data_IF_260809837347
#
_entry.id   IF_260809837347
#
_cell.length_a   1.000
_cell.length_b   1.000
_cell.length_c   1.000
_cell.angle_alpha   90.00
_cell.angle_beta   90.00
_cell.angle_gamma   90.00
#
_symmetry.space_group_name_H-M   'P 1'
#
loop_
_entity.id
_entity.type
_entity.pdbx_description
1 polymer ?
#
# COMPACT_ATOMS: atom_id res chain seq x y z
N UNK A 1 -11.02 0.93 20.20
CA UNK A 1 -11.00 0.99 18.91
C UNK A 1 -9.83 1.98 18.10
N UNK A 2 -9.54 2.10 17.37
CA UNK A 2 -8.82 2.89 16.61
C UNK A 2 -9.77 3.72 16.28
N UNK A 3 -9.67 5.00 16.34
CA UNK A 3 -10.78 5.96 16.10
C UNK A 3 -10.20 6.21 14.83
N UNK A 4 -10.67 5.93 13.80
CA UNK A 4 -9.81 6.00 11.89
C UNK A 4 -10.52 7.97 12.27
N UNK A 5 -11.76 8.50 12.79
CA UNK A 5 -11.89 9.74 13.00
C UNK A 5 -11.01 11.24 12.96
N UNK A 6 -9.66 10.98 13.72
CA UNK A 6 -9.00 11.53 14.56
C UNK A 6 -7.68 11.52 13.74
N UNK A 7 -7.26 10.59 12.78
CA UNK A 7 -6.40 10.20 11.85
C UNK A 7 -6.16 11.79 11.09
N UNK A 8 -4.81 11.81 10.86
CA UNK A 8 -4.36 12.88 10.06
C UNK A 8 -4.77 12.23 8.51
N UNK A 9 -4.99 13.33 7.49
CA UNK A 9 -5.43 13.14 6.37
C UNK A 9 -3.91 12.74 5.57
N UNK A 10 -4.19 11.38 5.14
CA UNK A 10 -3.16 11.02 3.93
C UNK A 10 -3.47 11.81 2.79
N UNK A 11 -1.78 12.53 2.78
CA UNK A 11 -1.59 13.77 1.57
C UNK A 11 -0.36 12.77 0.81
N UNK A 12 0.10 11.94 1.08
CA UNK A 12 1.48 10.98 0.33
C UNK A 12 0.89 10.41 -1.04
N UNK A 13 1.89 10.76 -1.92
CA UNK A 13 1.50 9.53 -2.71
C UNK A 13 3.05 8.46 -2.79
N UNK A 14 2.73 7.42 -3.61
CA UNK A 14 3.83 6.72 -3.50
C UNK A 14 4.15 6.59 -5.03
N UNK A 15 5.47 6.35 -5.67
CA UNK A 15 5.44 5.77 -7.14
C UNK A 15 6.56 4.24 -6.55
N UNK A 16 6.11 3.66 -7.31
CA UNK A 16 6.20 2.32 -7.04
C UNK A 16 6.95 2.06 -8.62
N UNK A 17 8.32 1.63 -8.96
CA UNK A 17 8.91 1.47 -10.04
C UNK A 17 10.23 0.42 -9.96
N UNK A 18 11.05 -0.03 -11.34
CA UNK A 18 11.48 -1.63 -11.66
C UNK A 18 11.06 -2.42 -10.54
N UNK A 19 9.99 -2.86 -10.10
CA UNK A 19 9.71 -4.18 -9.79
C UNK A 19 10.16 -5.05 -11.36
N UNK A 20 9.74 -6.30 -11.33
CA UNK A 20 10.42 -7.00 -12.37
C UNK A 20 8.24 -7.32 -12.78
N UNK A 21 7.79 -6.74 -12.57
CA UNK A 21 5.75 -7.03 -12.69
C UNK A 21 5.35 -5.63 -13.10
N UNK A 22 5.27 -4.97 -14.33
CA UNK A 22 4.67 -3.63 -14.66
C UNK A 22 3.14 -3.70 -13.93
N UNK A 23 2.92 -4.74 -13.65
CA UNK A 23 1.25 -4.49 -12.74
C UNK A 23 1.58 -3.57 -11.48
N UNK A 24 2.47 -3.97 -10.95
CA UNK A 24 2.93 -3.05 -9.54
C UNK A 24 3.57 -1.87 -9.79
N UNK A 25 4.34 -1.31 -10.80
CA UNK A 25 4.91 -0.44 -11.12
C UNK A 25 3.73 0.92 -11.53
N UNK A 26 4.27 2.17 -11.34
CA UNK A 26 3.51 3.36 -11.46
C UNK A 26 3.29 3.88 -10.21
N UNK A 27 1.85 5.42 -10.07
CA UNK A 27 2.02 5.82 -9.23
C UNK A 27 0.55 5.34 -8.72
N UNK A 28 0.95 6.17 -7.22
CA UNK A 28 0.11 5.41 -5.91
C UNK A 28 -0.56 6.66 -5.42
N UNK A 29 -1.79 6.90 -5.39
CA UNK A 29 -2.82 7.92 -4.60
C UNK A 29 -3.19 7.48 -3.42
N UNK A 30 -3.57 8.38 -1.89
CA UNK A 30 -4.24 7.87 -1.14
C UNK A 30 -5.55 7.41 -1.50
N UNK A 31 -5.60 6.17 -0.72
CA UNK A 31 -6.70 5.18 -0.86
C UNK A 31 -7.97 5.59 -0.61
N UNK A 32 -9.09 5.64 -1.76
CA UNK A 32 -10.60 6.17 -1.48
C UNK A 32 -11.23 5.20 -1.11
N UNK A 33 -10.60 3.45 -0.92
CA UNK A 33 -11.44 2.67 -0.67
C UNK A 33 -12.78 2.89 0.54
N UNK A 34 -13.98 2.52 0.55
CA UNK A 34 -14.80 3.04 1.54
C UNK A 34 -14.80 2.28 3.00
N UNK A 35 -14.84 2.72 3.46
CA UNK A 35 -14.64 2.22 4.96
C UNK A 35 -15.36 0.69 5.08
N UNK A 36 -14.05 -0.05 5.68
CA UNK A 36 -14.85 -1.56 5.51
C UNK A 36 -13.79 -2.03 7.14
N UNK A 37 -14.32 -3.12 7.65
CA UNK A 37 -14.31 -3.54 9.04
C UNK A 37 -12.85 -4.72 8.29
N UNK A 38 -11.80 -4.71 9.19
CA UNK A 38 -11.39 -5.83 8.69
C UNK A 38 -11.23 -7.44 9.53
N UNK A 39 -10.76 -8.43 9.08
CA UNK A 39 -10.86 -9.49 9.74
C UNK A 39 -10.15 -9.74 11.53
N UNK A 40 -9.49 -8.40 11.64
CA UNK A 40 -8.57 -7.66 12.71
C UNK A 40 -9.81 -7.04 13.90
N UNK A 41 -11.00 -7.06 13.24
CA UNK A 41 -11.96 -5.68 13.81
C UNK A 41 -11.63 -4.81 13.96
N UNK A 42 -10.84 -4.11 12.94
CA UNK A 42 -10.12 -2.71 13.22
C UNK A 42 -11.03 -2.22 11.92
N UNK A 43 -11.77 -1.24 12.21
CA UNK A 43 -12.80 -0.04 10.72
C UNK A 43 -11.20 0.80 10.42
N UNK A 44 -11.58 0.51 8.90
CA UNK A 44 -10.75 0.98 7.65
C UNK A 44 -11.16 2.59 7.48
N UNK A 45 -10.83 3.28 7.09
CA UNK A 45 -11.24 5.09 6.43
C UNK A 45 -10.75 5.18 5.08
N UNK A 46 -11.17 5.86 4.02
CA UNK A 46 -10.27 6.46 2.92
C UNK A 46 -8.65 6.84 3.88
N UNK A 47 -7.94 7.37 2.77
CA UNK A 47 -6.82 6.90 3.20
C UNK A 47 -5.56 6.35 3.99
N UNK A 48 -6.49 5.17 4.67
CA UNK A 48 -5.95 4.64 5.84
C UNK A 48 -7.19 2.93 5.94
N UNK A 49 -5.74 2.04 6.16
CA UNK A 49 -6.14 0.26 6.66
C UNK A 49 -5.26 -0.03 7.49
N UNK A 50 -6.61 -0.27 8.46
CA UNK A 50 -5.76 -1.43 9.38
C UNK A 50 -5.19 -0.77 10.10
N UNK A 51 -5.73 1.24 10.10
CA UNK A 51 -5.56 2.15 11.22
C UNK A 51 -3.75 2.43 10.38
N UNK A 52 -3.11 2.03 9.78
CA UNK A 52 -2.14 2.70 9.12
C UNK A 52 -2.30 3.52 7.56
N UNK A 53 -1.41 4.36 6.89
CA UNK A 53 -2.16 4.85 5.72
C UNK A 53 -1.80 3.75 4.30
N UNK A 54 -3.01 4.33 3.56
CA UNK A 54 -3.15 2.91 2.21
C UNK A 54 -3.15 3.83 1.38
N UNK A 55 -2.81 3.41 0.02
CA UNK A 55 -3.09 3.65 -1.39
C UNK A 55 -3.51 2.64 -2.42
N UNK A 56 -4.38 3.29 -3.28
CA UNK A 56 -4.41 2.89 -4.37
C UNK A 56 -3.98 3.42 -5.73
N UNK A 57 -3.82 2.51 -7.24
CA UNK A 57 -3.12 3.07 -8.45
C UNK A 57 -3.80 4.29 -8.52
N UNK A 58 -2.61 4.95 -9.12
CA UNK A 58 -3.57 6.79 -9.60
C UNK A 58 -4.51 6.32 -11.04
N UNK A 59 -4.16 4.96 -11.37
CA UNK A 59 -4.42 4.49 -13.10
C UNK A 59 -5.86 3.59 -12.85
N UNK A 60 -6.46 3.22 -11.40
CA UNK A 60 -7.24 3.38 -11.68
C UNK A 60 -7.99 1.88 -11.96
N UNK A 61 -6.75 1.03 -12.24
CA UNK A 61 -6.82 -0.29 -13.04
C UNK A 61 -6.83 -1.63 -12.01
N UNK A 62 -5.97 -1.65 -10.67
CA UNK A 62 -6.20 -2.52 -9.60
C UNK A 62 -7.85 -3.05 -9.54
N UNK A 63 -8.05 -4.27 -9.36
CA UNK A 63 -9.25 -4.79 -9.04
C UNK A 63 -9.82 -4.77 -7.83
N UNK A 64 -8.86 -4.38 -6.76
CA UNK A 64 -9.26 -4.33 -5.29
C UNK A 64 -8.08 -3.12 -5.08
N UNK A 65 -8.56 -2.78 -3.93
CA UNK A 65 -8.16 -1.08 -3.17
C UNK A 65 -8.17 -1.81 -1.71
N UNK A 66 -7.31 -1.30 -0.81
CA UNK A 66 -5.91 -0.34 -1.33
C UNK A 66 -4.97 -1.71 -2.13
N UNK A 67 -4.37 -0.91 -3.11
CA UNK A 67 -2.94 -1.26 -3.83
C UNK A 67 -1.98 -1.67 -2.69
N UNK A 68 -1.71 -0.56 -1.90
CA UNK A 68 -1.01 -0.61 -0.93
C UNK A 68 -1.27 -0.75 0.43
N UNK A 69 -0.62 -1.66 1.26
CA UNK A 69 -1.25 -1.72 2.60
C UNK A 69 -0.77 -2.57 3.94
N UNK A 70 -1.04 -2.03 4.94
CA UNK A 70 -0.24 -2.57 6.14
C UNK A 70 -0.99 -3.64 6.53
N UNK A 71 -0.29 -4.87 7.06
CA UNK A 71 -1.18 -6.10 7.49
C UNK A 71 -0.33 -6.34 9.09
N UNK A 72 -1.04 -6.15 10.10
CA UNK A 72 -1.17 -6.06 11.17
C UNK A 72 -0.62 -7.39 11.46
N UNK A 73 -1.30 -8.75 11.14
CA UNK A 73 -1.36 -9.98 11.41
C UNK A 73 0.20 -10.08 11.00
N UNK A 74 0.41 -9.75 9.92
CA UNK A 74 2.03 -10.54 9.85
C UNK A 74 2.96 -9.00 10.17
N UNK A 75 2.39 -7.79 10.36
CA UNK A 75 3.62 -6.93 10.49
C UNK A 75 4.25 -6.49 9.07
N UNK A 76 3.56 -6.09 8.57
CA UNK A 76 4.55 -6.17 6.97
C UNK A 76 3.83 -5.26 6.31
N UNK A 77 4.66 -4.42 5.37
CA UNK A 77 3.82 -3.67 4.37
C UNK A 77 3.50 -5.12 3.12
N UNK A 78 2.73 -4.33 2.10
CA UNK A 78 2.54 -5.39 1.35
C UNK A 78 2.01 -4.51 -0.32
N UNK A 79 2.42 -4.71 -1.20
CA UNK A 79 1.91 -4.30 -2.64
C UNK A 79 1.30 -5.69 -3.38
N UNK A 80 -0.36 -5.02 -3.94
CA UNK A 80 0.03 -6.07 -5.13
C UNK A 80 -0.31 -5.98 -6.15
N UNK A 81 -0.77 -7.00 -7.45
CA UNK A 81 -0.40 -6.44 -8.50
C UNK A 81 -2.13 -6.20 -8.77
N UNK A 82 -2.37 -5.96 -10.29
CA UNK A 82 -3.47 -5.15 -10.59
C UNK A 82 -4.49 -6.11 -10.39
N UNK A 83 -4.72 -7.78 -10.57
CA UNK A 83 -5.78 -8.87 -10.22
C UNK A 83 -6.18 -8.80 -8.69
N UNK A 84 -5.17 -8.20 -7.82
CA UNK A 84 -5.29 -7.83 -6.45
C UNK A 84 -4.29 -9.20 -5.21
N UNK A 85 -3.83 -10.00 -6.78
CA UNK A 85 -2.70 -10.63 -5.66
C UNK A 85 -1.93 -10.11 -5.28
N UNK A 86 -1.06 -10.66 -3.93
CA UNK A 86 -0.17 -9.68 -3.01
C UNK A 86 0.91 -10.31 -4.01
N UNK A 87 2.33 -9.41 -4.38
CA UNK A 87 2.91 -9.53 -5.05
C UNK A 87 4.77 -9.09 -4.19
N UNK A 88 4.51 -8.18 -3.24
CA UNK A 88 5.73 -8.00 -2.63
C UNK A 88 5.34 -7.56 -1.32
N UNK A 89 6.18 -7.74 -0.34
CA UNK A 89 6.05 -7.26 0.85
C UNK A 89 7.01 -7.13 1.64
N UNK A 90 7.41 -6.56 2.46
CA UNK A 90 8.52 -6.40 3.65
C UNK A 90 8.10 -6.22 5.35
N UNK A 91 8.75 -6.97 6.04
CA UNK A 91 8.09 -7.21 7.44
C UNK A 91 9.11 -6.52 8.01
N UNK A 92 8.30 -5.29 9.06
CA UNK A 92 9.03 -3.96 9.62
C UNK A 92 7.34 -3.21 10.38
N UNK A 93 7.65 -2.37 11.28
CA UNK A 93 6.96 -2.02 11.86
C UNK A 93 6.79 -0.17 11.80
N UNK A 94 7.32 -0.21 10.49
CA UNK A 94 7.53 1.25 10.21
C UNK A 94 5.94 1.90 10.37
N UNK A 95 6.07 3.51 10.01
CA UNK A 95 4.70 3.82 9.83
C UNK A 95 4.22 4.43 7.97
N UNK A 96 5.20 4.33 8.05
CA UNK A 96 5.47 4.37 6.32
C UNK A 96 6.13 3.32 5.22
N UNK A 97 5.74 2.94 4.60
CA UNK A 97 6.65 1.99 3.37
C UNK A 97 8.07 1.75 3.24
N UNK A 98 8.73 1.37 3.89
CA UNK A 98 10.04 2.00 3.94
C UNK A 98 10.54 2.03 2.22
N UNK A 99 11.63 3.30 2.35
CA UNK A 99 12.43 3.39 1.20
C UNK A 99 13.51 3.32 1.00
N UNK A 100 14.24 2.92 2.13
CA UNK A 100 15.91 2.73 2.40
C UNK A 100 15.95 0.97 2.43
N UNK A 101 15.06 0.36 1.82
CA UNK A 101 15.44 -0.89 2.18
C UNK A 101 15.05 -1.87 0.71
N UNK A 102 15.93 -3.04 0.53
CA UNK A 102 14.97 -3.88 -0.64
C UNK A 102 13.70 -4.67 0.00
N UNK A 103 12.63 -5.06 -1.03
CA UNK A 103 11.65 -5.62 -0.69
C UNK A 103 11.68 -7.02 -0.67
N UNK A 104 10.92 -7.90 -0.31
CA UNK A 104 10.69 -9.45 -0.45
C UNK A 104 10.09 -9.83 -1.74
N UNK A 105 10.35 -10.32 -2.56
CA UNK A 105 9.64 -10.95 -3.89
C UNK A 105 8.60 -12.01 -2.92
N UNK A 106 7.22 -11.79 -3.01
CA UNK A 106 6.13 -12.98 -2.23
C UNK A 106 5.12 -13.00 -3.15
N UNK A 107 4.85 -14.99 -3.04
CA UNK A 107 3.52 -15.67 -3.95
C UNK A 107 3.78 -15.03 -5.59
N UNK A 108 3.26 -14.12 -5.81
CA UNK A 108 3.52 -13.75 -7.10
C UNK A 108 3.97 -12.90 -7.58
N UNK A 109 5.17 -12.23 -6.81
CA UNK A 109 5.89 -11.26 -7.35
C UNK A 109 7.15 -11.79 -8.02
N UNK A 110 7.78 -10.79 -8.69
CA UNK A 110 9.05 -11.17 -9.44
C UNK A 110 10.15 -9.88 -9.16
N UNK A 111 11.49 -11.10 -9.56
CA UNK A 111 12.93 -10.31 -9.13
C UNK A 111 12.80 -9.43 -10.89
N UNK A 112 13.52 -7.78 -10.47
CA UNK A 112 13.78 -7.49 -9.25
C UNK A 112 12.81 -6.59 -8.68
N UNK A 113 13.14 -6.17 -7.13
CA UNK A 113 12.24 -6.24 -5.86
C UNK A 113 11.82 -4.51 -6.61
N UNK A 114 10.73 -4.14 -5.77
CA UNK A 114 10.37 -2.73 -6.15
C UNK A 114 10.65 -1.90 -5.68
N UNK A 115 11.36 -0.42 -5.79
CA UNK A 115 11.56 0.79 -5.47
C UNK A 115 10.56 1.20 -5.18
N UNK A 116 10.79 1.50 -3.90
CA UNK A 116 9.18 2.78 -3.38
C UNK A 116 9.82 4.25 -3.35
N UNK A 117 9.01 5.24 -3.82
CA UNK A 117 9.57 6.46 -3.68
C UNK A 117 8.11 6.93 -2.90
N UNK A 118 8.53 8.09 -1.33
CA UNK A 118 7.09 8.83 -1.08
C UNK A 118 7.17 10.08 -1.66
N UNK A 119 5.88 10.80 -2.10
CA UNK A 119 5.92 12.34 -2.93
C UNK A 119 4.97 12.65 -1.67
N UNK A 120 5.52 14.28 -1.32
CA UNK A 120 4.17 14.74 -0.49
C UNK A 120 3.32 15.40 -1.35
N UNK A 121 3.61 15.53 -2.70
CA UNK A 121 2.66 16.26 -3.00
C UNK A 121 2.82 15.43 -4.77
N UNK A 122 1.25 15.39 -5.59
CA UNK A 122 0.91 14.62 -6.73
C UNK A 122 2.39 15.41 -7.70
N UNK A 123 3.13 13.98 -8.15
CA UNK A 123 3.99 14.53 -8.95
C UNK A 123 3.82 14.34 -10.58
N UNK A 124 2.98 14.36 -11.13
CA UNK A 124 1.92 14.41 -12.47
C UNK A 124 1.90 15.87 -12.84
#
# INVERSE_FOLDING_TARGET
>A
MTDTENLPPNTLFLEVSGSGLPECDGLYVPSEAPPTKSDANVMSSPGYWNGKMAWDRADGKAARSPAISYSIGFKSWRICRLDGHLAYEITCEDELPPTDRQWNVYKMGVAPAPKVIIHPADPR
#
